data_IF_607136409936
#
_entry.id   IF_607136409936
#
_cell.length_a   1.000
_cell.length_b   1.000
_cell.length_c   1.000
_cell.angle_alpha   90.00
_cell.angle_beta   90.00
_cell.angle_gamma   90.00
#
_symmetry.space_group_name_H-M   'P 1'
#
loop_
_entity.id
_entity.type
_entity.pdbx_description
1 polymer ?
#
# COMPACT_ATOMS: atom_id res chain seq x y z
N UNK A 1 -7.60 9.75 -8.14
CA UNK A 1 -8.30 8.71 -8.69
C UNK A 1 -8.07 7.47 -7.82
N UNK A 2 -8.85 6.32 -7.65
CA UNK A 2 -8.58 5.13 -7.11
C UNK A 2 -8.89 3.92 -8.25
N UNK A 3 -8.26 2.96 -7.90
CA UNK A 3 -8.20 1.58 -9.00
C UNK A 3 -7.42 0.59 -8.46
N UNK A 4 -8.48 -0.93 -8.47
CA UNK A 4 -7.73 -2.25 -8.42
C UNK A 4 -6.94 -2.26 -9.40
N UNK A 5 -5.31 -2.38 -9.23
CA UNK A 5 -4.41 -2.43 -10.31
C UNK A 5 -4.25 -4.12 -9.69
N UNK A 6 -4.29 -4.85 -8.92
CA UNK A 6 -4.19 -6.17 -8.52
C UNK A 6 -5.11 -6.43 -7.85
N UNK A 7 -6.14 -7.56 -8.15
CA UNK A 7 -7.22 -8.29 -7.36
C UNK A 7 -6.09 -9.50 -6.81
N UNK A 8 -6.67 -9.92 -5.32
CA UNK A 8 -5.81 -10.98 -4.25
C UNK A 8 -6.97 -11.65 -3.88
N UNK A 9 -6.63 -12.66 -2.58
CA UNK A 9 -7.90 -13.25 -2.38
C UNK A 9 -9.04 -12.30 -1.71
N UNK A 10 -10.35 -12.49 -1.57
CA UNK A 10 -10.63 -11.79 -1.36
C UNK A 10 -10.97 -11.79 0.50
N UNK A 11 -10.64 -13.25 0.75
CA UNK A 11 -11.01 -13.47 2.32
C UNK A 11 -9.46 -13.05 3.45
N UNK A 12 -8.22 -13.68 2.91
CA UNK A 12 -7.19 -13.74 3.20
C UNK A 12 -6.20 -12.67 2.34
N UNK A 13 -5.83 -12.17 1.47
CA UNK A 13 -4.99 -11.66 0.69
C UNK A 13 -4.91 -9.93 1.49
N UNK A 14 -3.48 -9.94 1.92
CA UNK A 14 -2.55 -8.68 2.15
C UNK A 14 -3.23 -7.85 0.97
N UNK A 15 -3.08 -6.12 1.57
CA UNK A 15 -3.54 -4.89 0.91
C UNK A 15 -2.13 -4.13 0.71
N UNK A 16 -1.76 -3.82 -0.30
CA UNK A 16 -0.98 -2.81 -0.44
C UNK A 16 -1.88 -1.59 -1.35
N UNK A 17 -0.79 -0.60 -0.78
CA UNK A 17 -1.72 0.52 -1.70
C UNK A 17 -0.45 1.65 -2.10
N UNK A 18 -0.45 1.55 -3.23
CA UNK A 18 0.60 2.92 -4.05
C UNK A 18 -0.45 4.07 -4.27
N UNK A 19 0.47 5.24 -4.01
CA UNK A 19 -0.13 6.68 -4.62
C UNK A 19 1.23 7.28 -5.03
N UNK A 20 0.52 7.39 -6.58
CA UNK A 20 0.86 8.87 -7.25
C UNK A 20 0.76 9.57 -6.91
N UNK A 21 1.95 10.82 -7.07
CA UNK A 21 1.85 11.97 -6.83
C UNK A 21 1.66 13.08 -7.31
N UNK A 22 1.70 12.52 -8.76
CA UNK A 22 1.48 13.54 -9.43
C UNK A 22 2.57 14.47 -10.05
N UNK A 23 3.94 14.48 -8.99
CA UNK A 23 4.66 15.39 -9.15
C UNK A 23 5.99 14.41 -9.83
N UNK A 24 5.71 13.06 -10.24
CA UNK A 24 6.95 11.96 -10.63
C UNK A 24 7.49 11.28 -9.59
N UNK A 25 7.32 11.24 -8.46
CA UNK A 25 7.03 10.06 -6.79
C UNK A 25 6.34 9.71 -7.13
N UNK A 26 6.28 8.42 -5.98
CA UNK A 26 5.24 7.85 -5.64
C UNK A 26 5.69 7.37 -4.15
N UNK A 27 4.50 7.06 -2.98
CA UNK A 27 4.64 6.04 -1.40
C UNK A 27 3.89 5.04 -1.84
N UNK A 28 4.53 4.11 -1.18
CA UNK A 28 4.07 2.75 -0.79
C UNK A 28 3.67 2.43 0.72
N UNK A 29 2.05 2.48 0.90
CA UNK A 29 1.45 1.84 2.20
C UNK A 29 1.73 0.14 2.75
N UNK A 30 1.67 -0.13 3.23
CA UNK A 30 2.02 -1.75 3.74
C UNK A 30 1.13 -2.01 4.79
N UNK A 31 0.66 -2.86 5.33
CA UNK A 31 -0.04 -3.32 6.45
C UNK A 31 0.83 -3.13 7.98
N UNK A 32 0.73 -2.80 8.48
CA UNK A 32 1.10 -2.35 9.74
C UNK A 32 1.67 -3.83 10.41
N UNK A 33 2.60 -3.91 11.39
CA UNK A 33 2.95 -5.46 11.98
C UNK A 33 1.89 -5.73 12.89
N UNK A 34 1.34 -7.00 13.35
CA UNK A 34 0.38 -6.99 13.98
C UNK A 34 0.40 -6.23 15.46
N UNK A 35 1.69 -6.36 15.82
CA UNK A 35 2.42 -5.61 17.21
C UNK A 35 1.70 -4.09 17.45
N UNK A 36 1.74 -3.54 16.15
CA UNK A 36 1.19 -2.39 16.15
C UNK A 36 0.04 -1.53 15.98
N UNK A 37 -1.05 -3.25 15.92
CA UNK A 37 -2.69 -2.80 15.80
C UNK A 37 -3.01 -2.58 16.97
N UNK A 38 -3.97 -1.97 17.41
CA UNK A 38 -5.04 -2.39 18.53
C UNK A 38 -6.09 -3.34 18.98
N UNK A 39 -6.32 -4.05 19.16
CA UNK A 39 -7.41 -5.43 18.94
C UNK A 39 -8.36 -5.39 18.14
N UNK A 40 -8.80 -4.68 17.53
CA UNK A 40 -9.82 -3.89 16.56
C UNK A 40 -9.03 -4.50 15.17
N UNK A 41 -10.41 -5.40 14.48
CA UNK A 41 -10.01 -6.01 12.73
C UNK A 41 -9.73 -4.53 11.98
N UNK A 42 -9.43 -3.81 11.90
CA UNK A 42 -9.47 -2.11 11.50
C UNK A 42 -7.98 -2.16 11.12
N UNK A 43 -8.02 -2.43 9.47
CA UNK A 43 -6.71 -2.19 8.54
C UNK A 43 -5.80 -0.97 9.14
N UNK A 44 -4.67 -1.06 9.60
CA UNK A 44 -4.14 -0.27 9.80
C UNK A 44 -2.56 -0.24 9.15
N UNK A 45 -2.26 0.61 8.67
CA UNK A 45 -0.68 0.62 7.51
C UNK A 45 0.34 1.19 8.03
N UNK A 46 1.61 1.09 7.62
CA UNK A 46 2.70 1.62 7.79
C UNK A 46 3.04 2.33 6.05
N UNK A 47 3.68 3.30 6.48
CA UNK A 47 4.52 4.29 5.35
C UNK A 47 5.62 3.71 4.99
N UNK A 48 5.52 2.63 4.09
CA UNK A 48 6.32 1.58 3.82
C UNK A 48 8.29 2.37 3.00
N UNK A 49 7.08 3.47 1.75
CA UNK A 49 8.05 4.31 0.78
C UNK A 49 7.65 5.61 1.01
N UNK A 50 7.96 7.21 0.79
CA UNK A 50 7.72 7.96 1.16
C UNK A 50 8.31 9.03 -0.17
N UNK A 51 7.61 9.29 -1.18
CA UNK A 51 7.83 10.46 -2.05
C UNK A 51 9.52 9.36 -3.24
N UNK A 52 9.47 8.20 -3.02
CA UNK A 52 10.51 7.53 -3.78
C UNK A 52 9.95 7.39 -5.23
N UNK A 53 11.36 7.37 -6.73
CA UNK A 53 11.03 6.78 -7.90
C UNK A 53 10.14 5.92 -7.87
N UNK A 54 9.16 5.63 -8.59
CA UNK A 54 8.79 4.59 -9.18
C UNK A 54 8.77 3.28 -9.39
N UNK A 55 9.73 3.33 -9.82
CA UNK A 55 10.42 1.32 -10.47
C UNK A 55 10.75 1.39 -8.51
N UNK A 56 11.26 1.44 -7.50
CA UNK A 56 11.32 1.48 -6.10
C UNK A 56 10.18 0.62 -6.01
N UNK A 57 9.01 1.31 -5.96
CA UNK A 57 7.84 1.20 -5.59
C UNK A 57 7.16 -0.30 -6.18
N UNK A 58 7.11 -0.15 -7.78
CA UNK A 58 7.08 -1.28 -8.56
C UNK A 58 8.07 -2.59 -8.38
N UNK A 59 9.31 -2.65 -7.91
CA UNK A 59 10.07 -3.43 -8.00
C UNK A 59 9.66 -4.23 -6.18
N UNK A 60 8.85 -2.99 -5.27
CA UNK A 60 8.67 -4.09 -4.03
C UNK A 60 7.32 -4.51 -3.65
N UNK A 61 6.50 -4.40 -5.15
CA UNK A 61 5.01 -5.12 -5.22
C UNK A 61 5.31 -6.35 -5.81
N UNK A 62 6.42 -6.16 -7.08
CA UNK A 62 6.52 -7.37 -7.50
C UNK A 62 7.33 -8.61 -6.95
N UNK A 63 8.31 -8.32 -5.88
CA UNK A 63 9.06 -8.97 -4.35
C UNK A 63 7.56 -9.64 -3.72
N UNK A 64 6.62 -8.66 -3.37
CA UNK A 64 5.70 -9.52 -2.52
C UNK A 64 4.58 -9.80 -2.96
N UNK A 65 4.56 -10.14 -4.27
CA UNK A 65 3.85 -10.45 -5.62
C UNK A 65 3.90 -12.09 -5.76
N UNK A 66 5.58 -12.42 -5.83
CA UNK A 66 6.07 -13.39 -5.77
C UNK A 66 6.00 -13.87 -4.57
N UNK A 67 6.36 -13.64 -3.63
CA UNK A 67 6.22 -14.58 -1.74
C UNK A 67 4.53 -14.43 -1.95
N UNK A 68 3.75 -13.60 -2.16
CA UNK A 68 2.38 -13.94 -1.79
C UNK A 68 1.63 -13.41 -2.92
N UNK A 69 1.19 -15.01 -3.85
CA UNK A 69 0.59 -14.26 -4.99
C UNK A 69 -1.01 -13.56 -4.12
N UNK A 70 -1.88 -13.72 -3.38
CA UNK A 70 -2.72 -13.68 -2.93
C UNK A 70 -3.00 -11.79 -2.46
N UNK A 71 -1.62 -10.96 -2.91
CA UNK A 71 -1.85 -9.50 -2.58
C UNK A 71 -2.64 -9.00 -2.78
N UNK A 72 -3.24 -7.71 -2.85
CA UNK A 72 -4.62 -6.92 -3.44
C UNK A 72 -3.25 -6.06 -3.56
N UNK A 73 -3.69 -4.57 -4.63
CA UNK A 73 -2.78 -3.75 -4.66
C UNK A 73 -3.61 -2.50 -5.40
N UNK A 74 -4.20 -1.54 -4.30
CA UNK A 74 -4.60 -0.17 -4.86
C UNK A 74 -3.77 0.69 -5.26
N UNK A 75 -4.14 1.43 -6.33
CA UNK A 75 -3.34 2.54 -7.24
C UNK A 75 -4.37 3.88 -6.86
N UNK A 76 -3.69 4.68 -6.22
CA UNK A 76 -4.51 6.15 -5.97
C UNK A 76 -3.72 7.51 -6.66
N UNK A 77 -4.60 7.97 -7.57
CA UNK A 77 -3.67 9.52 -7.84
C UNK A 77 -4.21 10.76 -6.96
N UNK A 78 -3.62 10.99 -6.54
CA UNK A 78 -3.44 12.27 -4.96
C UNK A 78 -2.27 13.39 -5.45
N UNK A 79 -2.54 14.56 -5.01
CA UNK A 79 -2.00 16.18 -5.20
C UNK A 79 -1.64 16.11 -3.45
N UNK A 80 -2.02 15.40 -2.27
CA UNK A 80 -1.90 15.98 -1.17
C UNK A 80 -1.39 14.67 -0.53
N UNK A 81 -0.82 14.76 0.98
CA UNK A 81 -0.94 13.43 2.29
C UNK A 81 -1.59 13.12 2.61
N UNK A 82 -3.13 13.39 2.59
CA UNK A 82 -3.74 12.34 3.07
C UNK A 82 -4.47 11.49 2.17
N UNK A 83 -4.30 10.22 2.38
CA UNK A 83 -4.75 9.09 1.54
C UNK A 83 -6.15 8.36 2.66
N UNK A 84 -6.67 9.24 3.70
CA UNK A 84 -7.72 8.68 4.41
C UNK A 84 -7.10 7.49 5.05
N UNK A 85 -6.52 6.79 5.17
CA UNK A 85 -6.23 5.35 5.54
C UNK A 85 -5.78 5.61 7.00
N UNK A 86 -5.69 4.52 7.62
CA UNK A 86 -5.30 4.94 9.22
C UNK A 86 -3.33 4.66 9.50
N UNK A 87 -2.39 5.19 9.55
CA UNK A 87 -1.31 4.91 9.51
C UNK A 87 -0.38 5.05 10.67
N UNK A 88 0.20 3.97 10.88
CA UNK A 88 1.28 4.53 12.07
C UNK A 88 2.76 4.82 11.62
N UNK A 89 3.27 5.33 12.54
CA UNK A 89 4.48 6.00 12.49
C UNK A 89 4.23 7.83 11.52
#
# INVERSE_FOLDING_TARGET
>A
MCVVSRRGDPIAGQVFIEVDHLDGTRSLFTPAPMASRQDDASLVFQRRFNHVEPPKVTERIAQEVDFDPDLWVLSLDLRGDDVGIEVVG
#
